data_IF_122691641133
#
_entry.id   IF_122691641133
#
_cell.length_a   1.000
_cell.length_b   1.000
_cell.length_c   1.000
_cell.angle_alpha   90.00
_cell.angle_beta   90.00
_cell.angle_gamma   90.00
#
_symmetry.space_group_name_H-M   'P 1'
#
loop_
_entity.id
_entity.type
_entity.pdbx_description
1 polymer ?
#
# COMPACT_ATOMS: atom_id res chain seq x y z
N UNK A 1 9.05 6.64 -3.41
CA UNK A 1 8.10 5.84 -3.93
C UNK A 1 6.96 6.96 -2.95
N UNK A 2 6.35 7.92 -3.44
CA UNK A 2 5.21 8.96 -3.36
C UNK A 2 4.10 8.15 -4.23
N UNK A 3 2.80 7.93 -3.07
CA UNK A 3 1.96 8.33 -4.22
C UNK A 3 1.15 9.51 -4.38
N UNK A 4 0.91 9.92 -5.19
CA UNK A 4 0.47 11.41 -5.51
C UNK A 4 -1.44 10.90 -6.23
N UNK A 5 -1.48 10.45 -7.09
CA UNK A 5 -3.19 10.30 -6.66
C UNK A 5 -3.83 8.90 -6.76
N UNK A 6 -4.77 8.64 -6.45
CA UNK A 6 -5.59 7.20 -6.58
C UNK A 6 -6.73 7.85 -7.12
N UNK A 7 -7.19 7.58 -8.40
CA UNK A 7 -8.36 7.76 -9.50
C UNK A 7 -9.19 6.71 -8.67
N UNK A 8 -10.72 6.89 -8.55
CA UNK A 8 -11.96 6.26 -8.24
C UNK A 8 -12.00 4.86 -9.25
N UNK A 9 -12.72 3.90 -8.75
CA UNK A 9 -13.02 2.72 -9.55
C UNK A 9 -13.49 3.01 -10.97
N UNK A 10 -13.84 4.27 -11.62
CA UNK A 10 -14.28 4.50 -12.90
C UNK A 10 -13.23 4.45 -13.69
N UNK A 11 -12.19 5.26 -12.91
CA UNK A 11 -10.63 5.35 -14.19
C UNK A 11 -9.78 4.52 -14.07
N UNK A 12 -9.56 3.75 -13.33
CA UNK A 12 -8.71 2.69 -13.20
C UNK A 12 -7.30 3.26 -13.44
N UNK A 13 -7.14 4.21 -12.77
CA UNK A 13 -5.40 4.90 -12.95
C UNK A 13 -4.90 5.44 -11.71
N UNK A 14 -3.49 4.91 -11.73
CA UNK A 14 -2.81 5.54 -10.65
C UNK A 14 -1.61 6.09 -11.15
N UNK A 15 -0.81 6.71 -10.07
CA UNK A 15 0.04 7.59 -10.13
C UNK A 15 0.86 7.63 -8.99
N UNK A 16 1.96 7.19 -9.45
CA UNK A 16 2.95 6.63 -8.47
C UNK A 16 4.66 7.36 -8.99
N UNK A 17 4.91 8.16 -7.83
CA UNK A 17 6.15 9.63 -8.43
C UNK A 17 7.62 8.84 -7.70
N UNK A 18 8.82 9.31 -8.38
CA UNK A 18 9.95 8.42 -7.85
C UNK A 18 10.58 7.25 -8.88
N UNK A 19 11.58 8.35 -9.75
CA UNK A 19 11.50 7.49 -10.95
C UNK A 19 12.94 6.53 -10.39
N UNK A 20 12.21 5.28 -11.13
CA UNK A 20 13.63 3.91 -10.54
C UNK A 20 14.22 3.72 -11.12
N UNK A 21 14.59 4.52 -12.53
CA UNK A 21 16.17 4.73 -13.07
C UNK A 21 16.89 5.27 -12.37
N UNK A 22 16.58 6.58 -11.86
CA UNK A 22 17.25 8.13 -10.99
C UNK A 22 17.91 7.20 -10.01
N UNK A 23 16.67 6.26 -8.99
CA UNK A 23 17.10 5.42 -7.74
C UNK A 23 18.15 4.63 -8.10
N UNK A 24 18.19 3.41 -8.84
CA UNK A 24 19.16 2.43 -9.43
C UNK A 24 20.27 3.50 -9.71
N UNK A 25 20.91 4.26 -10.76
CA UNK A 25 21.92 4.56 -10.99
C UNK A 25 22.46 5.79 -10.05
N UNK A 26 21.72 6.22 -8.90
CA UNK A 26 22.74 7.01 -7.72
C UNK A 26 22.64 5.72 -6.92
N UNK A 27 22.22 4.97 -6.57
CA UNK A 27 22.21 4.10 -5.45
C UNK A 27 22.79 3.04 -6.16
N UNK A 28 23.36 2.40 -7.19
CA UNK A 28 24.08 1.42 -7.71
C UNK A 28 23.44 0.17 -7.40
N UNK A 29 21.89 0.11 -6.80
CA UNK A 29 21.34 -1.06 -6.42
C UNK A 29 20.20 -1.62 -7.31
N UNK A 30 20.00 -2.51 -7.84
CA UNK A 30 18.60 -3.09 -8.52
C UNK A 30 17.64 -2.13 -7.93
N UNK A 31 16.96 -1.41 -8.33
CA UNK A 31 15.45 -1.04 -7.99
C UNK A 31 14.61 -1.12 -8.96
N UNK A 32 13.92 -2.03 -8.17
CA UNK A 32 11.87 -2.32 -8.43
C UNK A 32 11.12 -1.71 -8.04
N UNK A 33 10.53 -0.77 -9.13
CA UNK A 33 9.34 0.14 -8.45
C UNK A 33 8.29 -0.32 -9.09
N UNK A 34 6.92 0.85 -9.22
CA UNK A 34 5.59 0.51 -9.81
C UNK A 34 4.58 -0.21 -9.52
N UNK A 35 5.04 -1.15 -8.39
CA UNK A 35 3.83 -2.13 -8.46
C UNK A 35 2.20 -2.16 -8.25
N UNK A 36 1.83 -0.88 -8.42
CA UNK A 36 0.35 -0.83 -9.11
C UNK A 36 0.07 -0.60 -9.84
N UNK A 37 0.78 -0.27 -10.99
CA UNK A 37 0.17 -0.13 -12.53
C UNK A 37 -0.24 -1.61 -13.21
N UNK A 38 1.01 -2.96 -12.28
CA UNK A 38 0.17 -4.31 -13.12
C UNK A 38 -1.50 -4.66 -12.22
N UNK A 39 -1.34 -4.28 -11.03
CA UNK A 39 -2.80 -4.84 -10.28
C UNK A 39 -4.07 -4.00 -11.21
N UNK A 40 -3.74 -2.54 -11.13
CA UNK A 40 -4.67 -1.72 -11.84
C UNK A 40 -5.04 -2.26 -13.57
N UNK A 41 -3.89 -2.62 -14.18
CA UNK A 41 -4.25 -2.97 -15.61
C UNK A 41 -4.73 -4.04 -15.66
N UNK A 42 -4.51 -4.88 -14.76
CA UNK A 42 -5.70 -6.83 -14.55
C UNK A 42 -6.74 -6.59 -14.02
N UNK A 43 -7.16 -4.49 -13.80
CA UNK A 43 -9.08 -4.78 -13.23
C UNK A 43 -8.65 -4.29 -12.29
N UNK A 44 -7.62 -4.95 -11.08
CA UNK A 44 -7.82 -4.46 -9.88
C UNK A 44 -7.67 -3.46 -8.79
N UNK A 45 -7.45 -2.62 -7.79
CA UNK A 45 -8.13 -1.36 -7.28
C UNK A 45 -6.27 -1.21 -7.26
N UNK A 46 -5.46 -1.47 -7.69
CA UNK A 46 -3.62 -1.10 -7.11
C UNK A 46 -3.49 -0.92 -5.84
N UNK A 47 -4.43 -1.77 -4.93
CA UNK A 47 -4.24 -1.67 -2.89
C UNK A 47 -5.27 -2.37 -3.00
N UNK A 48 -5.21 -2.58 -1.31
CA UNK A 48 -3.50 -2.68 -0.48
C UNK A 48 -2.68 -3.75 -1.03
N UNK A 49 -1.38 -3.43 -1.11
CA UNK A 49 -0.50 -4.16 -1.36
C UNK A 49 -0.08 -4.90 -0.41
N UNK A 50 -0.10 -4.26 0.44
CA UNK A 50 0.52 -5.10 1.86
C UNK A 50 0.06 -6.20 2.63
N UNK A 51 -1.48 -6.66 2.08
CA UNK A 51 -1.83 -8.03 2.97
C UNK A 51 -0.93 -9.13 2.42
N UNK A 52 -0.23 -9.35 0.68
CA UNK A 52 0.65 -10.43 0.40
C UNK A 52 2.07 -10.40 1.36
N UNK A 53 2.36 -9.37 1.64
CA UNK A 53 3.62 -9.00 2.52
C UNK A 53 3.11 -9.38 4.00
N UNK A 54 1.88 -9.40 5.17
CA UNK A 54 1.31 -9.91 6.08
C UNK A 54 0.81 -10.93 5.90
N UNK A 55 0.34 -12.22 5.20
CA UNK A 55 0.39 -13.36 4.36
C UNK A 55 2.02 -13.74 4.78
N UNK A 56 3.11 -13.99 4.12
CA UNK A 56 4.28 -14.05 3.36
C UNK A 56 5.05 -13.89 5.17
N UNK A 57 5.29 -12.57 5.68
CA UNK A 57 6.11 -12.36 6.95
C UNK A 57 5.17 -12.41 7.91
N UNK A 58 3.87 -12.25 8.32
CA UNK A 58 4.00 -12.28 10.04
C UNK A 58 2.87 -13.42 9.89
N UNK A 59 2.63 -14.59 9.44
CA UNK A 59 2.33 -16.08 9.30
C UNK A 59 1.41 -16.18 10.73
N UNK A 60 1.90 -16.47 11.60
CA UNK A 60 1.74 -16.19 13.03
C UNK A 60 0.65 -15.52 13.41
N UNK A 61 0.38 -14.21 12.97
CA UNK A 61 -0.69 -13.20 13.41
C UNK A 61 -2.03 -13.34 12.71
N UNK A 62 -3.14 -13.84 13.33
CA UNK A 62 -4.20 -13.50 12.57
C UNK A 62 -4.78 -11.75 12.26
N UNK A 63 -4.21 -11.19 12.73
CA UNK A 63 -4.67 -9.50 12.50
C UNK A 63 -3.36 -8.97 12.15
N UNK A 64 -3.02 -7.96 11.26
CA UNK A 64 -1.93 -7.30 11.33
C UNK A 64 -2.49 -5.86 10.95
N UNK A 65 -2.23 -4.71 11.85
CA UNK A 65 -2.87 -3.50 11.81
C UNK A 65 -1.95 -2.50 11.64
N UNK A 66 -1.89 -1.49 10.64
CA UNK A 66 -0.31 -0.57 9.99
C UNK A 66 -1.55 0.57 10.93
N UNK A 67 -0.67 1.74 11.36
CA UNK A 67 -1.27 3.01 12.10
C UNK A 67 -0.32 3.87 11.20
N UNK A 68 -0.69 3.95 10.12
CA UNK A 68 -0.49 5.48 9.52
C UNK A 68 -1.37 6.30 9.90
N UNK A 69 -1.25 7.12 8.66
CA UNK A 69 -2.62 8.53 8.24
C UNK A 69 -3.83 7.63 8.46
N UNK A 70 -3.85 6.95 8.08
CA UNK A 70 -5.14 5.72 8.67
C UNK A 70 -4.81 4.54 8.99
N UNK A 71 -5.39 4.06 10.01
CA UNK A 71 -5.28 2.72 10.58
C UNK A 71 -6.00 1.69 9.16
N UNK A 72 -5.55 0.43 9.25
CA UNK A 72 -6.18 -0.29 8.27
C UNK A 72 -5.74 -1.72 8.70
N UNK A 73 -6.64 -2.72 8.89
CA UNK A 73 -5.84 -4.09 9.18
C UNK A 73 -6.20 -5.28 7.77
N UNK A 74 -5.28 -6.04 8.08
CA UNK A 74 -5.72 -7.31 7.50
C UNK A 74 -6.27 -8.24 8.50
N UNK A 75 -6.73 -8.99 8.04
CA UNK A 75 -7.17 -10.04 8.92
C UNK A 75 -7.61 -12.05 7.92
N UNK A 76 -6.99 -12.48 8.75
CA UNK A 76 -6.13 -13.72 8.01
C UNK A 76 -7.48 -15.03 8.50
N UNK A 77 -8.47 -15.29 7.50
CA UNK A 77 -9.22 -16.19 8.29
C UNK A 77 -9.36 -17.30 6.60
N UNK A 78 -9.49 -18.37 7.07
CA UNK A 78 -9.42 -19.56 5.80
C UNK A 78 -8.95 -19.85 4.34
N UNK A 79 -7.43 -19.30 4.86
CA UNK A 79 -6.66 -19.23 4.33
C UNK A 79 -7.39 -18.14 2.93
N UNK A 80 -7.73 -17.15 3.43
CA UNK A 80 -8.18 -15.91 2.76
C UNK A 80 -7.55 -14.76 3.75
N UNK A 81 -7.61 -14.10 2.84
CA UNK A 81 -7.24 -12.03 3.71
C UNK A 81 -8.17 -11.65 3.15
N UNK A 82 -9.03 -10.34 4.35
CA UNK A 82 -9.49 -9.75 4.30
C UNK A 82 -8.74 -8.33 4.99
N UNK A 83 -8.87 -7.52 3.99
CA UNK A 83 -8.21 -6.17 4.35
C UNK A 83 -8.96 -4.64 3.98
N UNK A 84 -8.87 -3.84 4.32
CA UNK A 84 -9.89 -2.77 4.45
C UNK A 84 -9.61 -1.79 5.41
N UNK A 85 -9.48 -0.43 5.58
CA UNK A 85 -9.29 1.33 5.83
C UNK A 85 -10.26 0.85 7.55
N UNK A 86 -9.88 1.34 8.36
CA UNK A 86 -11.16 1.44 9.96
C UNK A 86 -11.24 2.78 10.55
N UNK A 87 -10.13 3.84 10.31
CA UNK A 87 -10.27 5.15 10.65
C UNK A 87 -8.73 6.23 10.09
N UNK A 88 -9.27 7.53 10.69
CA UNK A 88 -7.94 7.97 10.45
C UNK A 88 -7.38 7.90 11.79
N UNK A 89 -6.11 8.19 11.88
CA UNK A 89 -5.45 8.03 13.00
C UNK A 89 -4.13 9.26 12.62
N UNK A 90 -2.79 9.39 12.08
CA UNK A 90 -1.78 10.00 12.03
C UNK A 90 -2.30 11.23 11.52
N UNK A 91 -2.93 11.70 10.64
CA UNK A 91 -3.25 12.53 9.51
C UNK A 91 -4.03 14.00 10.96
N UNK A 92 -4.62 13.16 11.77
CA UNK A 92 -5.45 14.11 12.87
C UNK A 92 -4.65 14.17 14.17
N UNK A 93 -3.95 13.38 14.60
CA UNK A 93 -3.32 13.42 15.48
C UNK A 93 -2.53 14.36 15.77
N UNK A 94 -1.10 14.62 14.07
CA UNK A 94 -0.09 15.28 14.01
C UNK A 94 -0.50 16.39 13.30
N UNK A 95 -2.15 16.84 12.93
CA UNK A 95 -2.54 18.08 13.36
C UNK A 95 -2.59 18.72 14.22
N UNK A 96 -2.94 17.81 15.35
CA UNK A 96 -3.64 18.41 16.89
C UNK A 96 -2.07 18.28 17.72
N UNK A 97 -1.06 18.05 17.33
CA UNK A 97 0.17 18.08 17.99
C UNK A 97 0.91 19.22 17.75
N UNK A 98 0.63 19.78 16.98
CA UNK A 98 1.05 21.32 16.62
C UNK A 98 1.45 22.35 17.87
#
# INVERSE_FOLDING_TARGET
MVTLYFTSQKKKITLQIGCGQTIANQTNIKTVTNFRTGDVLLGGQGAPLVPIGDLKLFREYKYCLNLGGFANISIKKNNQIFAFDICPVNIVLNYLSK
#
